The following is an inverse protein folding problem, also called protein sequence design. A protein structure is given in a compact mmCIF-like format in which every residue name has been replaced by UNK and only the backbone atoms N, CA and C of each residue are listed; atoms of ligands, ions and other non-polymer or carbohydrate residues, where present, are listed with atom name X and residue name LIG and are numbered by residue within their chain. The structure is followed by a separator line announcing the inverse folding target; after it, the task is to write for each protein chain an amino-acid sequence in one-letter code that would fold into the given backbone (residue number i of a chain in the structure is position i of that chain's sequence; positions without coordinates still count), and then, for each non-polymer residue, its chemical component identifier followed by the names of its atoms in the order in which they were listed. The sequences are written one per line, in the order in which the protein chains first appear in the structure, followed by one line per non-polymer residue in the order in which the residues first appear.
data_IF_941332861223
#
_entry.id   IF_941332861223
#
_cell.length_a   1.000
_cell.length_b   1.000
_cell.length_c   1.000
_cell.angle_alpha   90.00
_cell.angle_beta   90.00
_cell.angle_gamma   90.00
#
_symmetry.space_group_name_H-M   'P 1'
#
loop_
_entity.id
_entity.type
_entity.pdbx_description
1 polymer ?
#
# COMPACT_ATOMS: atom_id res chain seq x y z
N UNK A 1 0.54 3.75 -12.48
CA UNK A 1 -0.14 3.11 -13.79
C UNK A 1 -0.42 4.26 -14.99
N UNK A 2 -0.62 3.51 -16.29
CA UNK A 2 -1.17 4.85 -16.99
C UNK A 2 -2.49 4.29 -17.54
N UNK A 3 -2.75 3.22 -17.12
CA UNK A 3 -4.55 2.96 -16.83
C UNK A 3 -5.43 4.34 -17.21
N UNK A 4 -6.64 4.31 -18.64
CA UNK A 4 -7.48 5.38 -18.55
C UNK A 4 -8.23 5.27 -17.01
N UNK A 5 -8.77 6.87 -16.31
CA UNK A 5 -9.57 7.04 -15.24
C UNK A 5 -10.43 6.27 -14.71
N UNK A 6 -10.65 5.16 -15.47
CA UNK A 6 -12.29 4.03 -15.56
C UNK A 6 -11.71 2.89 -14.88
N UNK A 7 -9.97 2.41 -14.88
CA UNK A 7 -9.90 1.33 -14.19
C UNK A 7 -8.81 2.19 -12.63
N UNK A 8 -9.50 0.90 -12.29
CA UNK A 8 -8.76 0.85 -10.52
C UNK A 8 -8.15 -0.60 -10.24
N UNK A 9 -7.43 -0.21 -9.03
CA UNK A 9 -6.37 -1.44 -9.09
C UNK A 9 -6.06 -1.20 -7.36
N UNK A 10 -6.33 -2.63 -6.49
CA UNK A 10 -5.48 -2.68 -5.22
C UNK A 10 -4.44 -3.54 -5.57
N UNK A 11 -3.21 -2.79 -4.49
CA UNK A 11 -2.00 -3.44 -4.36
C UNK A 11 -1.67 -3.92 -3.25
N UNK A 12 -1.11 -4.64 -2.36
CA UNK A 12 -0.54 -5.01 -1.21
C UNK A 12 1.01 -5.17 -0.75
N UNK A 13 1.70 -4.77 0.28
CA UNK A 13 2.96 -4.54 0.94
C UNK A 13 3.51 -5.33 1.96
N UNK A 14 4.26 -6.46 1.81
CA UNK A 14 4.58 -6.83 2.96
C UNK A 14 5.13 -5.78 4.00
N UNK A 15 5.60 -6.37 5.16
CA UNK A 15 6.19 -5.52 6.55
C UNK A 15 7.58 -5.32 5.86
N UNK A 16 8.13 -5.93 4.69
CA UNK A 16 9.52 -6.10 4.46
C UNK A 16 9.76 -5.01 3.19
N UNK A 17 8.38 -4.19 2.57
CA UNK A 17 7.81 -3.18 1.86
C UNK A 17 8.77 -4.06 0.32
N UNK A 18 8.49 -5.34 0.27
CA UNK A 18 7.99 -5.72 -0.89
C UNK A 18 6.38 -6.32 -1.33
N UNK A 19 6.29 -5.97 -2.47
CA UNK A 19 5.16 -7.28 -3.20
C UNK A 19 4.86 -8.29 -2.40
N UNK A 20 3.81 -9.24 -1.90
CA UNK A 20 3.42 -10.29 -1.65
C UNK A 20 4.11 -11.35 -2.65
N UNK A 21 4.15 -11.81 -1.98
CA UNK A 21 5.18 -13.23 -2.87
C UNK A 21 3.31 -14.77 -3.79
N UNK A 22 4.09 -14.98 -4.25
CA UNK A 22 3.50 -16.18 -5.09
C UNK A 22 2.48 -16.73 -4.30
N UNK A 23 3.14 -17.12 -3.33
CA UNK A 23 2.62 -17.98 -2.06
C UNK A 23 1.35 -17.00 -1.52
N UNK A 24 1.34 -16.81 -1.08
CA UNK A 24 0.35 -15.25 -0.27
C UNK A 24 -0.40 -14.85 -1.21
N UNK A 25 -0.62 -14.27 -2.78
CA UNK A 25 -1.33 -13.95 -3.38
C UNK A 25 -2.29 -15.20 -4.07
N UNK A 26 -1.53 -16.87 -4.08
CA UNK A 26 -2.37 -18.06 -4.33
C UNK A 26 -3.07 -18.03 -2.94
N UNK A 27 -2.86 -18.06 -1.68
CA UNK A 27 -3.34 -18.33 -0.58
C UNK A 27 -4.56 -17.39 -0.24
N UNK A 28 -4.68 -15.77 -1.12
CA UNK A 28 -5.82 -14.89 -0.87
C UNK A 28 -6.48 -15.26 -2.20
N UNK A 29 -6.37 -15.71 -3.46
CA UNK A 29 -6.89 -16.05 -4.50
C UNK A 29 -7.70 -17.57 -3.87
N UNK A 30 -7.21 -18.19 -3.25
CA UNK A 30 -7.92 -19.47 -2.80
C UNK A 30 -9.20 -19.30 -1.91
N UNK A 31 -8.93 -18.48 -1.03
CA UNK A 31 -10.19 -17.83 -0.07
C UNK A 31 -11.35 -16.77 -0.71
N UNK A 32 -10.88 -16.10 -1.51
CA UNK A 32 -12.18 -15.96 -2.72
C UNK A 32 -12.95 -16.73 -3.12
N UNK A 33 -12.38 -17.81 -4.35
CA UNK A 33 -12.76 -19.11 -4.85
C UNK A 33 -13.46 -19.77 -3.95
N UNK A 34 -13.67 -19.66 -2.49
CA UNK A 34 -13.83 -20.71 -1.04
C UNK A 34 -15.57 -20.37 -1.30
N UNK A 35 -16.50 -22.02 -1.34
CA UNK A 35 -17.55 -21.75 -1.31
C UNK A 35 -18.13 -21.11 0.10
N UNK A 36 -17.76 -20.89 1.21
CA UNK A 36 -17.93 -20.32 2.31
C UNK A 36 -16.75 -19.84 2.74
N UNK A 37 -17.45 -18.35 3.29
CA UNK A 37 -15.91 -17.51 4.08
C UNK A 37 -16.06 -18.04 5.69
N UNK A 38 -15.04 -18.92 6.18
CA UNK A 38 -15.29 -19.30 7.67
C UNK A 38 -14.13 -18.75 8.48
N UNK A 39 -13.94 -17.76 7.85
CA UNK A 39 -12.38 -16.95 8.36
C UNK A 39 -13.29 -16.13 9.96
N UNK A 40 -12.52 -15.73 10.59
CA UNK A 40 -12.60 -15.32 12.42
C UNK A 40 -13.79 -14.06 12.18
N UNK A 41 -14.98 -13.74 12.65
CA UNK A 41 -15.79 -12.78 13.11
C UNK A 41 -15.43 -12.28 13.99
N UNK A 42 -14.30 -11.44 14.56
CA UNK A 42 -14.59 -10.47 15.44
C UNK A 42 -15.83 -9.74 15.92
N UNK A 43 -16.03 -9.23 17.12
CA UNK A 43 -17.18 -8.63 17.65
C UNK A 43 -17.23 -7.51 18.04
N UNK A 44 -17.34 -7.20 19.45
CA UNK A 44 -16.78 -5.95 19.72
C UNK A 44 -15.71 -6.21 20.55
N UNK A 45 -15.35 -7.20 21.16
CA UNK A 45 -13.90 -7.46 21.29
C UNK A 45 -13.51 -8.40 20.54
N UNK A 46 -12.37 -7.22 20.17
CA UNK A 46 -11.33 -8.35 19.25
C UNK A 46 -11.61 -7.31 17.44
N UNK A 47 -12.63 -6.15 17.37
CA UNK A 47 -12.82 -5.34 16.21
C UNK A 47 -11.50 -4.74 16.31
N UNK A 48 -10.76 -4.46 14.81
CA UNK A 48 -9.48 -3.77 14.41
C UNK A 48 -10.33 -1.57 14.98
N UNK A 49 -9.36 -1.06 14.91
CA UNK A 49 -9.41 0.46 15.14
C UNK A 49 -8.73 1.15 14.04
N UNK A 50 -9.88 2.32 13.29
CA UNK A 50 -9.16 3.16 12.14
C UNK A 50 -8.50 4.12 12.77
N UNK A 51 -7.49 4.74 12.29
CA UNK A 51 -6.74 6.19 12.83
C UNK A 51 -6.35 6.66 11.78
N UNK A 52 -6.54 7.63 11.57
CA UNK A 52 -5.85 8.62 10.36
C UNK A 52 -4.46 9.08 10.49
N UNK A 53 -3.50 8.66 9.70
CA UNK A 53 -1.87 8.96 10.14
C UNK A 53 -1.46 10.42 8.42
N UNK A 54 -1.75 11.42 8.92
CA UNK A 54 -1.86 12.38 7.86
C UNK A 54 -0.06 12.53 7.84
N UNK A 55 0.83 12.44 8.75
CA UNK A 55 2.44 12.85 8.79
C UNK A 55 3.11 11.45 8.11
N UNK A 56 2.29 10.76 7.55
CA UNK A 56 2.79 9.39 6.35
C UNK A 56 3.41 10.29 5.45
N UNK A 57 2.52 11.05 4.93
CA UNK A 57 3.24 12.32 3.98
C UNK A 57 4.81 12.91 4.01
N UNK A 58 4.35 13.57 4.88
CA UNK A 58 5.79 14.18 5.66
C UNK A 58 7.16 13.09 5.69
N UNK A 59 6.73 12.31 5.99
CA UNK A 59 7.61 11.82 6.48
C UNK A 59 8.73 10.88 5.12
N UNK A 60 7.42 10.48 4.67
CA UNK A 60 8.08 9.88 2.96
C UNK A 60 8.80 11.15 2.39
N UNK A 61 8.30 12.27 2.19
CA UNK A 61 9.09 13.43 1.13
C UNK A 61 10.27 13.43 2.36
N UNK A 62 10.84 13.85 3.60
CA UNK A 62 11.98 13.87 4.15
C UNK A 62 12.63 12.42 3.68
N UNK A 63 12.44 11.34 4.10
CA UNK A 63 13.16 10.43 3.81
C UNK A 63 13.72 10.50 1.90
N UNK A 64 13.06 10.79 0.77
CA UNK A 64 13.14 10.95 -0.23
C UNK A 64 14.11 12.22 -0.06
N UNK A 65 13.99 13.52 0.57
CA UNK A 65 15.52 14.42 0.42
C UNK A 65 16.57 13.98 1.24
N UNK A 66 16.57 13.19 1.71
CA UNK A 66 17.64 12.58 2.88
C UNK A 66 19.16 12.02 1.79
N UNK A 67 17.84 10.93 0.75
CA UNK A 67 18.86 10.45 -0.16
C UNK A 67 19.82 11.14 -1.02
N UNK A 68 18.67 12.56 -1.42
CA UNK A 68 19.52 13.59 -2.47
C UNK A 68 20.40 13.86 -1.91
N UNK A 69 20.96 15.32 -3.33
CA UNK A 69 21.57 15.94 -3.23
C UNK A 69 21.16 17.50 -3.54
N UNK A 70 21.33 18.57 -3.42
CA UNK A 70 21.13 19.71 -3.64
C UNK A 70 21.29 19.90 -4.96
N UNK A 71 20.41 20.82 -5.67
CA UNK A 71 19.96 20.59 -7.18
C UNK A 71 20.01 22.30 -7.36
N UNK A 72 20.64 23.28 -6.61
CA UNK A 72 21.12 24.77 -6.69
C UNK A 72 21.88 25.34 -8.36
N UNK A 73 21.16 25.97 -8.77
CA UNK A 73 21.39 26.40 -10.09
C UNK A 73 20.94 25.70 -11.27
N UNK A 74 20.28 24.44 -10.81
CA UNK A 74 19.59 23.97 -11.85
C UNK A 74 18.15 24.69 -12.31
N UNK A 75 17.48 24.31 -13.72
CA UNK A 75 15.74 24.67 -13.91
C UNK A 75 15.63 22.81 -14.11
N UNK A 76 14.46 23.00 -13.52
CA UNK A 76 13.66 21.01 -13.78
C UNK A 76 12.21 21.71 -14.47
N UNK A 77 12.20 21.12 -14.82
CA UNK A 77 10.66 21.08 -15.12
C UNK A 77 9.78 19.49 -14.96
N UNK A 78 8.93 19.67 -14.36
CA UNK A 78 7.96 18.13 -13.96
C UNK A 78 7.03 17.97 -14.94
N UNK A 79 6.50 16.80 -15.35
CA UNK A 79 4.74 16.76 -16.06
C UNK A 79 4.19 15.69 -14.78
#
# INVERSE_FOLDING_TARGET
SHNPALDNGIKFFGGDGFKLDDEKEAEIEALLDAEEDTLPRPSAEGLGILVDYPEGLRKYEGYLVSTGTPLDGMKVALD
#
